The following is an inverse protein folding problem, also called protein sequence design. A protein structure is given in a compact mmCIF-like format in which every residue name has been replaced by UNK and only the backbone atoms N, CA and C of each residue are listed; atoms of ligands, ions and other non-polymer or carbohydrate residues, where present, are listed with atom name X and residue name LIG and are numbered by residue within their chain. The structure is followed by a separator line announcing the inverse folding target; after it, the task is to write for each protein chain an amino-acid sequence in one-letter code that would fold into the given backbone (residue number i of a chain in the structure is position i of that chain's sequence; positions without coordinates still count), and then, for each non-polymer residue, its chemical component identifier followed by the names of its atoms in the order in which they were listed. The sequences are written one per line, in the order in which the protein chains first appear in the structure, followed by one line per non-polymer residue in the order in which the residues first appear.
data_IF_469244227103
#
_entry.id   IF_469244227103
#
_cell.length_a   1.000
_cell.length_b   1.000
_cell.length_c   1.000
_cell.angle_alpha   90.00
_cell.angle_beta   90.00
_cell.angle_gamma   90.00
#
_symmetry.space_group_name_H-M   'P 1'
#
loop_
_entity.id
_entity.type
_entity.pdbx_description
1 polymer ?
#
# COMPACT_ATOMS: atom_id res chain seq x y z
N UNK A 1 23.67 -7.09 8.35
CA UNK A 1 22.70 -6.01 7.01
C UNK A 1 22.48 -5.10 8.15
N UNK A 2 21.94 -3.96 8.05
CA UNK A 2 21.66 -2.32 8.88
C UNK A 2 20.21 -2.81 9.22
N UNK A 3 19.97 -2.87 10.34
CA UNK A 3 18.54 -3.03 10.97
C UNK A 3 17.78 -2.05 9.76
N UNK A 4 17.72 -0.57 9.64
CA UNK A 4 17.25 -0.26 8.46
C UNK A 4 16.22 -0.64 7.81
N UNK A 5 17.28 -1.59 6.98
CA UNK A 5 17.42 -2.02 5.74
C UNK A 5 16.46 -3.45 5.60
N UNK A 6 17.22 -4.21 6.88
CA UNK A 6 15.85 -5.15 7.20
C UNK A 6 14.33 -4.62 7.61
N UNK A 7 14.22 -3.54 8.71
CA UNK A 7 13.28 -2.94 8.93
C UNK A 7 12.34 -3.24 8.18
N UNK A 8 12.71 -2.36 6.52
CA UNK A 8 11.97 -1.64 5.45
C UNK A 8 11.43 -3.11 4.33
N UNK A 9 12.80 -4.12 4.05
CA UNK A 9 12.53 -5.44 3.51
C UNK A 9 11.16 -6.00 3.98
N UNK A 10 11.03 -6.25 5.53
CA UNK A 10 9.84 -6.76 6.23
C UNK A 10 8.71 -5.93 5.74
N UNK A 11 9.15 -4.99 6.27
CA UNK A 11 7.82 -4.31 5.91
C UNK A 11 7.12 -4.09 4.34
N UNK A 12 7.90 -4.17 3.79
CA UNK A 12 7.64 -4.43 1.81
C UNK A 12 7.15 -6.09 2.06
N UNK A 13 7.29 -6.73 2.46
CA UNK A 13 7.02 -8.18 2.54
C UNK A 13 5.75 -8.08 2.98
N UNK A 14 5.22 -7.72 4.14
CA UNK A 14 4.06 -7.93 4.79
C UNK A 14 3.35 -7.45 3.90
N UNK A 15 3.68 -5.91 3.03
CA UNK A 15 3.00 -5.22 2.88
C UNK A 15 2.14 -5.77 1.33
N UNK A 16 3.42 -6.44 0.39
CA UNK A 16 2.57 -7.59 -0.82
C UNK A 16 1.91 -8.16 -0.25
N UNK A 17 1.85 -8.61 0.57
CA UNK A 17 1.05 -10.07 2.05
C UNK A 17 -0.21 -9.37 1.80
N UNK A 18 -0.20 -8.07 2.36
CA UNK A 18 -1.45 -7.90 2.57
C UNK A 18 -2.34 -7.58 1.29
N UNK A 19 -1.78 -7.16 0.06
CA UNK A 19 -2.16 -7.04 -0.67
C UNK A 19 -2.90 -7.68 -1.38
N UNK A 20 -1.94 -8.62 -1.60
CA UNK A 20 -2.01 -10.25 -2.16
C UNK A 20 -3.40 -11.31 -1.49
N UNK A 21 -2.97 -11.30 -0.29
CA UNK A 21 -3.71 -12.46 0.39
C UNK A 21 -4.83 -12.03 1.19
N UNK A 22 -4.38 -10.64 2.40
CA UNK A 22 -5.09 -10.57 3.36
C UNK A 22 -6.30 -9.55 2.89
N UNK A 23 -6.32 -8.76 1.50
CA UNK A 23 -6.94 -7.05 1.34
C UNK A 23 -8.17 -7.66 0.43
N UNK A 24 -9.52 -7.67 0.86
CA UNK A 24 -11.09 -7.67 0.13
C UNK A 24 -10.62 -7.59 -1.12
N UNK A 25 -10.67 -8.32 -1.99
CA UNK A 25 -11.35 -8.00 -3.68
C UNK A 25 -12.39 -7.56 -3.92
N UNK A 26 -13.02 -6.44 -4.59
CA UNK A 26 -13.67 -6.40 -5.44
C UNK A 26 -14.46 -6.85 -6.66
N UNK A 27 -15.54 -7.02 -6.60
CA UNK A 27 -16.17 -7.59 -7.75
C UNK A 27 -17.25 -6.68 -8.23
N UNK A 28 -17.56 -7.29 -9.29
CA UNK A 28 -19.18 -6.28 -10.03
C UNK A 28 -19.69 -7.17 -9.26
N UNK A 29 -20.28 -7.99 -8.68
CA UNK A 29 -21.60 -7.84 -7.91
C UNK A 29 -21.58 -7.47 -6.49
N UNK A 30 -20.33 -6.82 -6.41
CA UNK A 30 -20.40 -5.41 -4.83
C UNK A 30 -20.63 -4.23 -5.71
N UNK A 31 -20.51 -4.13 -6.28
CA UNK A 31 -20.91 -2.33 -6.89
C UNK A 31 -22.06 -1.99 -6.57
N UNK A 32 -22.45 -0.76 -6.48
CA UNK A 32 -23.62 -0.47 -6.24
C UNK A 32 -24.48 -0.35 -7.52
N UNK A 33 -25.49 -0.95 -7.22
CA UNK A 33 -26.32 -1.40 -8.00
C UNK A 33 -27.69 -0.32 -8.18
N UNK A 34 -28.05 -0.05 -9.66
CA UNK A 34 -29.27 0.85 -9.33
C UNK A 34 -30.88 0.11 -9.29
N UNK A 35 -31.84 -0.22 -7.88
CA UNK A 35 -32.46 -0.84 -8.43
C UNK A 35 -34.19 0.11 -9.27
N UNK A 36 -33.96 -0.35 -10.44
CA UNK A 36 -35.37 0.11 -11.54
C UNK A 36 -36.51 0.14 -10.95
N UNK A 37 -37.34 -0.58 -9.76
CA UNK A 37 -38.31 -0.99 -9.27
C UNK A 37 -38.45 0.39 -8.02
N UNK A 38 -37.72 0.45 -7.57
CA UNK A 38 -37.81 1.32 -6.20
C UNK A 38 -36.98 2.84 -6.21
N UNK A 39 -36.43 2.88 -7.45
CA UNK A 39 -35.09 4.08 -7.89
C UNK A 39 -34.45 4.68 -6.96
N UNK A 40 -33.95 3.47 -5.94
CA UNK A 40 -33.02 3.45 -4.87
C UNK A 40 -31.54 2.80 -5.49
N UNK A 41 -30.45 3.55 -5.02
CA UNK A 41 -29.14 3.00 -5.32
C UNK A 41 -28.82 1.82 -4.35
N UNK A 42 -28.94 0.41 -4.55
CA UNK A 42 -28.36 -0.53 -3.41
C UNK A 42 -27.08 -0.52 -3.58
N UNK A 43 -26.43 -0.19 -1.90
CA UNK A 43 -25.45 -0.23 -1.80
C UNK A 43 -24.44 -1.44 -0.75
N UNK A 44 -25.53 -2.26 -0.23
CA UNK A 44 -25.95 -3.09 1.10
C UNK A 44 -23.99 -3.89 1.01
N UNK A 45 -23.70 -4.77 -0.42
CA UNK A 45 -22.89 -5.34 -0.66
C UNK A 45 -21.36 -4.27 -1.14
N UNK A 46 -21.62 -3.09 -1.21
CA UNK A 46 -20.53 -2.38 -1.44
C UNK A 46 -20.61 -1.77 -0.23
N UNK A 47 -20.91 -1.15 1.01
CA UNK A 47 -20.85 -1.80 2.23
C UNK A 47 -20.50 -2.68 2.91
N UNK A 48 -20.75 -3.65 2.94
CA UNK A 48 -20.14 -4.99 3.10
C UNK A 48 -18.60 -5.13 2.85
N UNK A 49 -18.32 -5.23 1.54
CA UNK A 49 -17.22 -4.92 1.03
C UNK A 49 -16.01 -3.94 1.74
N UNK A 50 -16.40 -2.86 1.76
CA UNK A 50 -15.88 -1.71 2.56
C UNK A 50 -15.36 -1.91 4.55
N UNK A 51 -16.73 -2.31 4.99
CA UNK A 51 -16.60 -2.91 6.29
C UNK A 51 -16.04 -4.13 6.46
N UNK A 52 -15.67 -4.73 5.21
CA UNK A 52 -14.65 -5.97 5.39
C UNK A 52 -12.96 -5.55 5.40
N UNK A 53 -12.90 -4.59 5.48
CA UNK A 53 -11.30 -4.01 4.78
C UNK A 53 -10.78 -3.56 6.43
N UNK A 54 -11.75 -3.22 7.25
CA UNK A 54 -11.10 -2.58 8.78
C UNK A 54 -10.36 -3.60 9.08
N UNK A 55 -10.94 -4.82 9.47
CA UNK A 55 -10.52 -5.92 10.15
C UNK A 55 -8.82 -6.17 10.07
N UNK A 56 -9.58 -6.12 8.40
CA UNK A 56 -7.94 -6.77 8.15
C UNK A 56 -6.63 -5.84 8.02
N UNK A 57 -7.08 -4.44 7.86
CA UNK A 57 -5.84 -3.54 7.89
C UNK A 57 -5.74 -3.50 9.11
N UNK A 58 -6.57 -3.74 9.76
CA UNK A 58 -5.96 -3.67 11.78
C UNK A 58 -5.34 -4.74 11.98
N UNK A 59 -5.66 -5.95 10.93
CA UNK A 59 -4.54 -7.31 11.74
C UNK A 59 -3.12 -7.21 10.81
N UNK A 60 -3.58 -5.82 9.71
CA UNK A 60 -1.42 -6.02 8.87
C UNK A 60 -1.40 -4.92 9.80
N UNK A 61 -1.82 -3.88 10.35
CA UNK A 61 -0.99 -3.20 11.38
C UNK A 61 -0.30 -3.82 12.54
N UNK A 62 -1.46 -4.45 13.28
CA UNK A 62 -0.95 -5.38 14.42
C UNK A 62 0.67 -6.35 13.83
N UNK A 63 0.57 -6.79 12.74
CA UNK A 63 1.50 -7.63 12.24
C UNK A 63 2.82 -6.56 11.63
N UNK A 64 2.30 -5.57 11.22
CA UNK A 64 3.89 -4.44 11.21
C UNK A 64 4.67 -4.34 12.55
N UNK A 65 3.46 -3.88 13.46
CA UNK A 65 3.69 -3.40 14.67
C UNK A 65 4.84 -4.94 15.32
N UNK A 66 4.34 -5.48 15.27
CA UNK A 66 5.11 -6.93 15.91
C UNK A 66 5.93 -7.40 15.31
N UNK A 67 6.55 -7.53 13.99
CA UNK A 67 7.58 -7.32 13.31
C UNK A 67 8.29 -6.17 13.45
N UNK A 68 8.42 -5.13 13.61
CA UNK A 68 9.11 -4.68 13.80
C UNK A 68 9.73 -4.20 15.33
N UNK A 69 9.02 -4.58 15.84
CA UNK A 69 9.16 -4.54 17.62
C UNK A 69 9.93 -5.86 17.77
N UNK A 70 9.70 -7.05 16.63
CA UNK A 70 10.86 -7.97 17.04
C UNK A 70 12.17 -7.81 16.51
N UNK A 71 12.45 -7.05 15.85
CA UNK A 71 13.99 -6.77 14.88
C UNK A 71 14.33 -5.76 15.73
N UNK A 72 13.66 -4.92 16.36
CA UNK A 72 14.15 -3.52 17.09
C UNK A 72 14.28 -3.87 18.47
N UNK A 73 14.10 -5.13 18.92
CA UNK A 73 14.45 -5.62 20.24
C UNK A 73 15.46 -6.51 19.79
N UNK A 74 15.75 -7.11 19.02
CA UNK A 74 17.13 -7.80 18.54
C UNK A 74 18.48 -6.75 18.37
N UNK A 75 17.84 -5.75 17.83
CA UNK A 75 19.12 -4.90 17.53
C UNK A 75 19.57 -4.01 18.68
N UNK A 76 18.48 -3.74 19.39
CA UNK A 76 18.97 -3.47 20.84
C UNK A 76 19.74 -4.43 22.01
N UNK A 77 19.16 -5.49 21.98
CA UNK A 77 19.77 -6.65 22.30
C UNK A 77 21.27 -6.92 21.99
N UNK A 78 20.98 -6.66 20.66
CA UNK A 78 22.86 -6.85 20.24
C UNK A 78 23.67 -5.65 20.40
N UNK A 79 23.24 -4.55 20.89
CA UNK A 79 24.15 -3.15 20.52
C UNK A 79 24.10 -3.29 22.18
N UNK A 80 23.52 -3.58 22.94
CA UNK A 80 23.75 -3.47 24.34
C UNK A 80 24.41 -4.91 25.57
N UNK A 81 24.93 -5.86 24.50
CA UNK A 81 24.95 -7.02 24.93
C UNK A 81 24.68 -7.49 25.64
N UNK A 82 23.20 -7.97 25.94
CA UNK A 82 22.05 -8.79 26.51
C UNK A 82 20.70 -8.61 26.42
N UNK A 83 19.86 -9.34 26.75
CA UNK A 83 18.74 -9.10 26.67
C UNK A 83 18.37 -8.22 28.40
N UNK A 84 17.54 -7.31 28.42
CA UNK A 84 17.19 -6.45 29.49
C UNK A 84 15.95 -6.13 29.54
N UNK A 85 14.63 -6.21 30.89
CA UNK A 85 13.76 -5.51 30.79
C UNK A 85 13.33 -4.10 30.57
N UNK A 86 14.91 -3.53 30.80
CA UNK A 86 14.52 -1.95 29.70
C UNK A 86 15.06 -1.68 29.01
N UNK A 87 15.68 -2.50 27.81
CA UNK A 87 15.90 -2.94 26.31
C UNK A 87 14.67 -3.37 25.76
N UNK A 88 13.89 -4.02 25.92
CA UNK A 88 12.22 -4.53 25.51
C UNK A 88 11.83 -3.32 26.10
N UNK A 89 11.67 -2.67 26.88
CA UNK A 89 10.54 -1.60 27.02
C UNK A 89 11.05 -0.10 26.15
N UNK A 90 12.45 -0.04 26.28
CA UNK A 90 12.63 1.13 25.20
C UNK A 90 12.70 0.67 23.87
N UNK A 91 12.93 -0.62 23.06
CA UNK A 91 12.70 -0.90 21.65
C UNK A 91 10.49 -0.71 21.88
N UNK A 92 9.64 -0.92 22.82
CA UNK A 92 8.60 -0.97 22.64
C UNK A 92 7.94 0.05 22.36
N UNK A 93 8.79 1.10 23.00
CA UNK A 93 8.29 2.94 23.28
C UNK A 93 8.30 2.98 21.84
N UNK A 94 9.88 2.97 21.31
CA UNK A 94 10.17 3.48 20.00
C UNK A 94 9.61 2.51 19.05
N UNK A 95 8.88 1.66 19.16
CA UNK A 95 8.50 0.95 17.78
C UNK A 95 6.78 1.51 18.21
N UNK A 96 6.13 0.83 18.72
CA UNK A 96 4.77 1.15 19.05
C UNK A 96 4.13 2.63 18.83
N UNK A 97 4.55 3.03 19.26
CA UNK A 97 4.09 4.90 19.43
C UNK A 97 4.21 5.58 17.91
N UNK A 98 5.57 5.48 17.42
CA UNK A 98 5.45 6.19 16.35
C UNK A 98 4.71 5.06 14.45
N UNK A 99 4.97 3.43 15.15
CA UNK A 99 3.79 2.85 13.91
C UNK A 99 2.17 2.99 13.88
N UNK A 100 1.96 3.18 15.49
CA UNK A 100 0.49 3.59 15.63
C UNK A 100 0.27 4.73 15.59
N UNK A 101 0.41 5.57 15.88
CA UNK A 101 0.26 6.66 16.08
C UNK A 101 0.31 7.49 14.20
N UNK A 102 1.79 7.09 13.79
CA UNK A 102 1.99 7.95 12.47
C UNK A 102 1.51 7.00 11.57
N UNK A 103 1.57 5.79 11.38
CA UNK A 103 1.43 4.89 10.34
C UNK A 103 -0.28 4.53 10.18
N UNK A 104 -0.88 4.08 11.80
CA UNK A 104 -2.04 4.08 11.64
C UNK A 104 -3.37 5.04 11.65
N UNK A 105 -2.14 6.61 11.89
CA UNK A 105 -3.05 7.89 11.15
C UNK A 105 -3.26 7.78 9.69
N UNK A 106 -1.82 7.56 9.19
CA UNK A 106 -2.41 7.56 8.03
C UNK A 106 -3.11 6.70 7.04
N UNK A 107 -3.08 4.94 7.84
CA UNK A 107 -4.18 4.15 7.30
C UNK A 107 -5.31 4.73 7.59
N UNK A 108 -6.25 5.07 8.61
CA UNK A 108 -7.19 6.17 8.76
C UNK A 108 -7.35 6.99 8.10
N UNK A 109 -6.65 7.89 7.94
CA UNK A 109 -6.55 8.75 6.86
C UNK A 109 -7.24 8.54 5.04
N UNK A 110 -6.51 7.42 4.55
CA UNK A 110 -6.63 6.54 3.57
C UNK A 110 -8.11 6.13 3.18
N UNK A 111 -8.61 5.37 4.36
CA UNK A 111 -10.13 5.07 4.93
C UNK A 111 -10.81 5.80 4.77
N UNK A 112 -11.01 7.14 5.26
CA UNK A 112 -11.74 8.25 5.75
C UNK A 112 -11.42 9.11 4.34
N UNK A 113 -10.60 9.41 3.48
CA UNK A 113 -10.26 10.21 2.89
C UNK A 113 -9.90 9.40 1.22
N UNK A 114 -10.39 8.31 1.15
CA UNK A 114 -9.77 7.86 -0.39
C UNK A 114 -9.39 9.09 -1.59
N UNK A 115 -9.88 10.17 -1.57
CA UNK A 115 -8.92 10.64 -2.52
C UNK A 115 -7.83 11.16 -2.31
N UNK A 116 -6.86 10.62 -0.92
CA UNK A 116 -5.59 11.09 -0.67
C UNK A 116 -4.56 10.27 -1.25
N UNK A 117 -5.19 8.52 -1.85
CA UNK A 117 -4.60 8.01 -2.71
C UNK A 117 -4.43 8.44 -3.85
N UNK A 118 -5.05 9.36 -4.53
CA UNK A 118 -4.76 10.14 -5.80
C UNK A 118 -3.78 10.75 -6.34
N UNK A 119 -2.81 11.22 -4.96
CA UNK A 119 -1.36 11.39 -4.96
C UNK A 119 -0.50 10.84 -5.48
N UNK A 120 -0.67 8.84 -5.77
CA UNK A 120 0.13 8.46 -6.10
C UNK A 120 -0.65 7.49 -7.16
N UNK A 121 -2.12 7.10 -7.04
CA UNK A 121 -2.64 6.61 -7.76
C UNK A 121 -2.63 6.98 -9.48
N UNK A 122 -2.64 8.18 -9.63
CA UNK A 122 -3.17 9.20 -10.78
C UNK A 122 -1.70 9.23 -11.39
N UNK A 123 -0.82 9.15 -10.78
CA UNK A 123 0.70 9.30 -11.04
C UNK A 123 1.46 7.42 -11.54
N UNK A 124 1.77 6.47 -10.69
CA UNK A 124 2.52 5.43 -10.30
C UNK A 124 1.61 4.58 -10.66
N UNK A 125 -0.03 4.48 -10.36
CA UNK A 125 -0.71 3.41 -10.55
C UNK A 125 -1.15 3.58 -12.50
N UNK A 126 -1.34 4.47 -13.00
CA UNK A 126 -1.52 5.40 -13.95
C UNK A 126 -0.92 4.62 -14.79
N UNK A 127 0.71 4.79 -14.64
CA UNK A 127 1.79 4.17 -15.36
C UNK A 127 1.69 2.74 -15.24
N UNK A 128 1.24 2.14 -14.18
CA UNK A 128 1.20 0.84 -14.57
C UNK A 128 -0.16 -0.01 -15.11
N UNK A 129 -1.20 0.88 -15.35
CA UNK A 129 -2.30 0.11 -15.90
C UNK A 129 -3.00 0.70 -17.44
N UNK A 130 -1.83 1.78 -17.45
CA UNK A 130 -2.22 2.76 -19.31
C UNK A 130 -2.08 1.76 -20.09
N UNK A 131 -1.33 0.74 -20.38
CA UNK A 131 -1.46 -0.10 -21.85
C UNK A 131 -2.50 -0.77 -21.58
N UNK A 132 -3.15 -1.56 -20.39
CA UNK A 132 -4.34 -2.70 -20.51
C UNK A 132 -5.33 -1.48 -20.24
N UNK A 133 -5.75 -0.52 -20.13
CA UNK A 133 -6.75 0.14 -19.91
C UNK A 133 -7.27 1.04 -21.17
N UNK A 134 -5.84 1.03 -22.08
CA UNK A 134 -6.27 1.68 -23.59
C UNK A 134 -6.97 0.51 -24.63
N UNK A 135 -6.16 -0.52 -23.57
CA UNK A 135 -6.78 -1.77 -24.69
C UNK A 135 -8.39 -2.24 -24.81
N UNK A 136 -8.71 -2.09 -23.28
CA UNK A 136 -10.09 -2.22 -22.98
C UNK A 136 -10.84 -1.34 -23.48
N UNK A 137 -10.62 0.24 -23.77
CA UNK A 137 -11.21 1.76 -23.83
C UNK A 137 -11.35 1.40 -25.42
N UNK A 138 -10.24 1.05 -26.27
CA UNK A 138 -10.05 0.88 -27.75
C UNK A 138 -11.37 -0.74 -28.26
N UNK A 139 -11.59 -1.48 -27.01
CA UNK A 139 -12.15 -2.60 -27.20
C UNK A 139 -13.96 -2.00 -27.23
N UNK A 140 -14.26 -1.12 -26.15
CA UNK A 140 -15.44 -1.32 -25.52
C UNK A 140 -16.13 0.53 -26.23
N UNK A 141 -15.38 1.35 -26.41
CA UNK A 141 -15.84 2.55 -27.25
C UNK A 141 -16.10 2.51 -28.70
N UNK A 142 -17.59 3.27 -29.08
CA UNK A 142 -17.66 3.70 -30.17
C UNK A 142 -16.89 4.39 -30.92
N UNK A 143 -16.30 4.00 -31.42
CA UNK A 143 -15.51 5.53 -32.65
C UNK A 143 -16.43 5.95 -33.73
N UNK A 144 -17.70 5.94 -34.07
CA UNK A 144 -18.46 6.11 -35.25
C UNK A 144 -19.69 6.97 -34.93
N UNK A 145 -19.55 7.01 -33.09
CA UNK A 145 -20.72 7.88 -32.44
C UNK A 145 -20.57 9.67 -33.35
N UNK A 146 -19.96 9.93 -33.74
CA UNK A 146 -20.59 11.30 -34.94
C UNK A 146 -21.16 10.80 -35.58
N UNK A 147 -21.10 9.82 -36.75
CA UNK A 147 -21.69 9.19 -37.98
C UNK A 147 -23.44 8.89 -37.07
N UNK A 148 -23.28 8.39 -36.22
CA UNK A 148 -24.92 7.97 -35.25
C UNK A 148 -25.69 9.04 -34.70
N UNK A 149 -24.58 10.52 -34.68
CA UNK A 149 -25.12 11.85 -34.67
C UNK A 149 -25.90 12.38 -35.69
N UNK A 150 -24.95 12.21 -36.97
CA UNK A 150 -25.22 12.63 -38.05
C UNK A 150 -26.38 11.92 -39.16
N UNK A 151 -26.44 10.72 -38.69
CA UNK A 151 -27.54 10.18 -38.69
C UNK A 151 -29.19 10.49 -38.00
N UNK A 152 -28.77 10.45 -37.14
CA UNK A 152 -29.85 10.58 -35.98
C UNK A 152 -30.45 12.07 -36.15
N UNK A 153 -29.63 13.16 -37.01
CA UNK A 153 -29.78 14.21 -37.41
C UNK A 153 -30.49 13.87 -38.87
N UNK A 154 -30.28 13.69 -39.51
CA UNK A 154 -30.81 12.95 -40.92
C UNK A 154 -32.52 12.78 -40.32
N UNK A 155 -32.66 11.75 -39.24
CA UNK A 155 -33.98 11.40 -38.98
C UNK A 155 -34.73 12.37 -38.83
N UNK A 156 -34.32 13.09 -38.28
CA UNK A 156 -34.97 14.34 -37.68
C UNK A 156 -35.32 14.85 -36.20
N UNK A 157 -34.57 13.58 -35.43
CA UNK A 157 -34.65 13.59 -34.03
C UNK A 157 -33.41 14.57 -33.41
N UNK A 158 -34.25 15.26 -32.12
CA UNK A 158 -33.61 16.05 -30.99
C UNK A 158 -32.50 15.41 -30.91
N UNK A 159 -30.93 16.10 -31.23
CA UNK A 159 -29.51 15.67 -30.68
C UNK A 159 -29.03 16.53 -30.12
N UNK A 160 -28.85 17.54 -29.37
CA UNK A 160 -28.34 18.68 -29.12
C UNK A 160 -27.92 18.05 -27.65
N UNK A 161 -27.75 17.44 -26.64
CA UNK A 161 -28.04 16.62 -25.65
C UNK A 161 -26.82 15.27 -25.91
N UNK A 162 -26.98 14.78 -27.56
CA UNK A 162 -26.15 13.88 -27.52
C UNK A 162 -24.67 14.40 -28.59
N UNK A 163 -24.47 15.34 -29.19
CA UNK A 163 -23.41 16.13 -30.08
C UNK A 163 -22.91 16.68 -28.51
N UNK A 164 -23.56 17.64 -27.85
CA UNK A 164 -22.51 17.75 -26.55
C UNK A 164 -21.80 16.81 -25.49
N UNK A 165 -22.56 15.77 -25.43
CA UNK A 165 -21.77 14.72 -24.83
C UNK A 165 -20.75 14.22 -25.71
N UNK A 166 -20.92 13.37 -27.06
CA UNK A 166 -20.07 12.81 -28.07
C UNK A 166 -19.12 13.88 -28.10
N UNK A 167 -19.14 15.47 -28.70
CA UNK A 167 -18.20 16.54 -28.49
C UNK A 167 -17.18 16.24 -27.27
N UNK A 168 -17.64 16.50 -26.50
CA UNK A 168 -16.93 16.17 -24.76
C UNK A 168 -16.66 14.90 -24.85
N UNK A 169 -17.01 14.00 -25.10
CA UNK A 169 -16.01 13.01 -25.03
C UNK A 169 -15.46 12.63 -26.03
N UNK A 170 -15.62 13.01 -27.16
CA UNK A 170 -14.44 12.68 -28.12
C UNK A 170 -13.34 13.09 -28.05
N UNK A 171 -13.60 14.72 -27.59
CA UNK A 171 -12.20 15.65 -27.24
C UNK A 171 -11.30 15.22 -26.09
N UNK A 172 -12.08 14.30 -25.11
CA UNK A 172 -11.63 13.58 -23.99
C UNK A 172 -11.29 12.37 -24.57
N UNK A 173 -11.61 11.21 -25.56
CA UNK A 173 -11.11 10.25 -25.74
C UNK A 173 -9.56 10.45 -27.01
N UNK A 174 -9.70 11.44 -27.93
CA UNK A 174 -9.15 11.64 -29.17
C UNK A 174 -7.81 11.87 -28.50
N UNK A 175 -7.83 12.65 -27.41
CA UNK A 175 -6.18 13.23 -26.64
C UNK A 175 -6.07 12.19 -25.53
N UNK A 176 -6.56 11.64 -25.24
CA UNK A 176 -6.03 10.51 -24.15
C UNK A 176 -7.01 9.66 -23.59
N UNK A 177 -7.65 8.51 -24.15
CA UNK A 177 -8.42 7.40 -23.45
C UNK A 177 -8.03 7.13 -22.09
N UNK A 178 -6.56 6.87 -21.78
CA UNK A 178 -5.68 6.92 -20.45
C UNK A 178 -6.33 7.99 -19.32
N UNK A 179 -6.61 8.75 -19.96
CA UNK A 179 -6.67 10.11 -18.76
C UNK A 179 -8.12 9.56 -18.08
N UNK A 180 -9.16 9.18 -19.10
CA UNK A 180 -10.75 8.51 -18.44
C UNK A 180 -10.48 8.03 -17.30
N UNK A 181 -8.98 6.79 -17.16
CA UNK A 181 -8.97 6.03 -15.89
C UNK A 181 -8.74 6.74 -14.76
N UNK A 182 -7.96 7.61 -14.98
CA UNK A 182 -7.39 8.52 -13.81
C UNK A 182 -9.17 9.09 -12.74
N UNK A 183 -9.72 9.23 -13.81
CA UNK A 183 -10.90 9.53 -12.86
C UNK A 183 -12.20 8.40 -12.30
N UNK A 184 -11.71 7.40 -12.73
CA UNK A 184 -12.50 6.31 -12.11
C UNK A 184 -11.73 6.12 -10.68
N UNK A 185 -12.09 5.37 -10.13
CA UNK A 185 -11.63 4.99 -8.35
C UNK A 185 -12.79 4.26 -8.38
N UNK A 186 -12.67 3.01 -6.86
CA UNK A 186 -13.51 1.76 -7.02
C UNK A 186 -14.87 2.57 -6.38
N UNK A 187 -14.88 3.78 -5.68
CA UNK A 187 -16.38 4.25 -5.16
C UNK A 187 -17.31 4.48 -5.88
N UNK A 188 -16.72 5.02 -7.37
CA UNK A 188 -17.59 6.00 -8.37
C UNK A 188 -17.14 4.93 -9.55
N UNK A 189 -17.04 4.26 -9.61
CA UNK A 189 -17.03 3.03 -10.78
C UNK A 189 -18.20 3.03 -11.51
N UNK A 190 -19.22 2.24 -10.74
CA UNK A 190 -20.77 1.73 -11.12
C UNK A 190 -21.58 2.85 -12.24
N UNK A 191 -20.99 4.47 -11.49
CA UNK A 191 -21.47 5.64 -12.05
C UNK A 191 -20.73 6.04 -13.38
N UNK A 192 -19.54 6.03 -13.40
CA UNK A 192 -18.79 5.95 -14.21
C UNK A 192 -19.03 5.02 -15.63
N UNK A 193 -19.46 3.95 -15.16
CA UNK A 193 -19.42 2.68 -16.21
C UNK A 193 -20.84 3.11 -16.79
N UNK A 194 -21.95 3.32 -15.76
CA UNK A 194 -23.25 3.80 -16.46
C UNK A 194 -23.06 5.11 -17.48
N UNK A 195 -22.43 6.08 -16.70
CA UNK A 195 -22.05 7.30 -17.29
C UNK A 195 -21.67 6.92 -19.32
N UNK A 196 -20.80 5.95 -19.06
CA UNK A 196 -20.04 5.93 -20.35
C UNK A 196 -20.81 4.96 -21.23
N UNK A 197 -21.59 3.89 -20.51
CA UNK A 197 -22.29 3.09 -21.62
C UNK A 197 -23.63 3.63 -22.57
N UNK A 198 -23.93 4.60 -22.96
CA UNK A 198 -24.50 5.19 -23.98
C UNK A 198 -23.15 5.19 -25.44
N UNK A 199 -22.08 5.18 -25.23
CA UNK A 199 -21.33 5.77 -26.11
C UNK A 199 -20.33 4.42 -26.10
N UNK A 200 -20.81 3.34 -25.69
CA UNK A 200 -19.65 2.16 -25.79
C UNK A 200 -20.37 1.64 -27.06
N UNK A 201 -20.02 0.64 -27.27
CA UNK A 201 -19.83 -0.54 -29.06
C UNK A 201 -21.39 -1.37 -28.69
N UNK A 202 -22.43 -1.61 -29.17
CA UNK A 202 -24.31 -1.85 -29.58
C UNK A 202 -23.78 -3.52 -29.60
N UNK A 203 -22.43 -4.02 -29.63
CA UNK A 203 -22.59 -5.69 -29.15
C UNK A 203 -21.32 -5.38 -28.36
N UNK A 204 -20.84 -4.88 -27.17
CA UNK A 204 -20.89 -4.44 -25.76
C UNK A 204 -21.97 -4.72 -24.90
N UNK A 205 -22.89 -3.35 -25.36
CA UNK A 205 -23.78 -3.23 -24.41
C UNK A 205 -24.68 -4.17 -24.78
N UNK A 206 -25.37 -4.53 -25.87
CA UNK A 206 -26.51 -5.67 -25.48
C UNK A 206 -26.35 -7.12 -25.63
N UNK A 207 -24.78 -7.42 -25.19
CA UNK A 207 -24.25 -9.30 -24.96
C UNK A 207 -23.84 -9.11 -22.93
N UNK A 208 -24.64 -9.65 -22.23
CA UNK A 208 -24.25 -9.68 -21.00
C UNK A 208 -23.59 -10.36 -20.58
N UNK A 209 -22.70 -10.86 -21.78
CA UNK A 209 -21.49 -11.65 -21.55
C UNK A 209 -20.17 -10.49 -21.62
N UNK A 210 -19.74 -9.81 -22.80
CA UNK A 210 -19.37 -9.03 -22.61
C UNK A 210 -19.09 -7.90 -21.67
N UNK A 211 -20.46 -7.42 -21.57
CA UNK A 211 -20.55 -6.16 -20.71
C UNK A 211 -20.15 -6.97 -19.08
N UNK A 212 -20.20 -7.82 -18.71
CA UNK A 212 -20.03 -8.12 -17.78
C UNK A 212 -17.87 -8.81 -17.89
N UNK A 213 -17.57 -9.29 -18.66
CA UNK A 213 -16.26 -9.76 -19.11
C UNK A 213 -15.67 -7.96 -18.89
N UNK A 214 -15.81 -6.89 -20.04
CA UNK A 214 -15.05 -5.79 -20.04
C UNK A 214 -15.53 -5.31 -18.55
N UNK A 215 -16.67 -4.96 -18.04
CA UNK A 215 -16.75 -3.92 -16.56
C UNK A 215 -15.94 -4.68 -15.65
N UNK A 216 -16.03 -6.07 -15.85
CA UNK A 216 -14.86 -7.06 -14.35
C UNK A 216 -13.58 -6.24 -14.57
N UNK A 217 -12.88 -6.36 -16.50
CA UNK A 217 -11.72 -6.05 -16.38
C UNK A 217 -11.23 -4.64 -16.11
N UNK A 218 -12.57 -3.74 -16.55
CA UNK A 218 -12.05 -2.31 -15.97
C UNK A 218 -11.61 -2.14 -14.76
N UNK A 219 -13.04 -2.70 -14.27
CA UNK A 219 -12.99 -2.28 -12.71
C UNK A 219 -11.25 -3.36 -11.96
N UNK A 220 -11.12 -4.47 -11.92
CA UNK A 220 -10.03 -4.59 -12.12
C UNK A 220 -8.45 -3.76 -12.05
N UNK A 221 -8.10 -3.08 -13.26
CA UNK A 221 -7.60 -2.33 -13.58
C UNK A 221 -7.84 -0.72 -12.48
N UNK A 222 -9.10 -0.85 -12.51
CA UNK A 222 -8.99 0.88 -11.18
C UNK A 222 -9.06 0.07 -9.72
N UNK A 223 -8.90 -0.97 -9.48
CA UNK A 223 -9.30 -1.00 -8.34
C UNK A 223 -7.19 -1.40 -8.21
N UNK A 224 -6.56 -1.79 -9.30
CA UNK A 224 -5.36 -2.33 -9.02
C UNK A 224 -4.25 -0.82 -9.49
N UNK A 225 -4.95 0.22 -9.84
CA UNK A 225 -4.40 1.39 -9.86
C UNK A 225 -4.61 2.32 -8.26
N UNK A 226 -5.87 2.02 -8.00
CA UNK A 226 -5.68 2.52 -6.69
C UNK A 226 -4.98 1.81 -4.91
N UNK A 227 -5.09 0.38 -5.11
CA UNK A 227 -3.97 -0.39 -4.37
C UNK A 227 -2.29 -0.22 -4.94
N UNK A 228 -1.94 0.36 -6.18
CA UNK A 228 -1.07 0.81 -5.78
C UNK A 228 -0.57 2.03 -5.22
N UNK A 229 -1.47 3.19 -5.31
CA UNK A 229 -1.59 4.29 -4.95
C UNK A 229 -1.87 4.39 -3.33
N UNK A 230 -2.44 3.37 -2.61
CA UNK A 230 -2.26 3.03 -1.31
C UNK A 230 -0.75 2.25 -0.69
N UNK A 231 -0.57 1.75 -1.27
CA UNK A 231 0.84 0.91 -1.26
C UNK A 231 1.98 1.92 -1.19
N UNK A 232 2.13 3.17 -2.13
CA UNK A 232 3.02 3.56 -2.26
C UNK A 232 3.07 4.72 -1.05
N UNK A 233 1.58 4.90 -0.15
CA UNK A 233 1.53 5.88 1.35
C UNK A 233 1.92 5.05 1.86
N UNK A 234 1.82 3.69 1.96
CA UNK A 234 2.15 2.75 3.32
C UNK A 234 3.86 2.56 2.66
N UNK A 235 4.48 2.60 1.66
CA UNK A 235 6.04 2.58 1.59
C UNK A 235 6.71 4.09 2.11
N UNK A 236 5.91 5.34 1.34
CA UNK A 236 6.31 6.44 2.09
C UNK A 236 6.15 6.98 3.58
N UNK A 237 5.64 5.93 4.10
CA UNK A 237 5.24 6.23 5.52
C UNK A 237 6.30 5.79 6.38
N UNK A 238 6.23 4.51 6.16
CA UNK A 238 6.94 3.37 6.33
C UNK A 238 8.47 3.55 6.89
N UNK A 239 9.37 4.39 5.50
CA UNK A 239 10.58 4.99 5.15
C UNK A 239 10.92 6.20 6.19
N UNK A 240 9.68 7.23 6.33
CA UNK A 240 9.98 8.00 7.16
C UNK A 240 10.08 7.24 8.95
N UNK A 241 8.92 6.45 9.30
CA UNK A 241 8.97 5.46 10.25
C UNK A 241 10.11 4.98 11.08
N UNK A 242 10.70 4.20 9.72
CA UNK A 242 12.10 3.70 10.11
C UNK A 242 13.12 4.21 10.33
N UNK A 243 13.40 5.08 9.58
CA UNK A 243 14.27 6.50 9.81
C UNK A 243 14.21 7.02 11.06
N UNK A 244 12.79 7.62 11.80
CA UNK A 244 12.89 8.19 13.19
C UNK A 244 13.24 6.88 14.27
N UNK A 245 12.21 5.86 13.86
CA UNK A 245 13.01 4.71 14.91
C UNK A 245 14.46 4.47 15.01
N UNK A 246 14.95 3.93 13.71
CA UNK A 246 16.42 3.92 12.92
C UNK A 246 17.62 4.64 14.31
N UNK A 247 16.90 6.73 13.99
CA UNK A 247 17.66 7.25 14.54
C UNK A 247 17.41 7.12 16.43
N UNK A 248 15.93 6.94 16.85
CA UNK A 248 16.21 6.74 17.91
C UNK A 248 17.01 5.72 18.71
N UNK A 249 16.94 4.18 18.05
CA UNK A 249 17.36 3.40 18.86
C UNK A 249 18.96 3.38 18.37
N UNK A 250 19.50 4.16 17.60
CA UNK A 250 21.22 4.23 17.76
C UNK A 250 21.46 5.27 18.63
N UNK A 251 20.81 6.00 18.90
CA UNK A 251 21.26 7.32 19.92
C UNK A 251 20.66 7.05 21.46
N UNK A 252 20.39 5.84 21.29
CA UNK A 252 19.74 5.54 23.05
C UNK A 252 21.00 4.95 23.97
N UNK A 253 20.87 5.22 25.12
CA UNK A 253 21.96 4.48 26.00
C UNK A 253 21.55 3.15 25.95
N UNK A 254 22.39 2.37 26.32
CA UNK A 254 22.37 1.31 26.77
C UNK A 254 22.16 1.05 28.68
N UNK A 255 21.57 0.32 28.56
CA UNK A 255 21.04 0.35 30.47
C UNK A 255 21.52 -1.36 30.73
N UNK A 256 22.93 -0.88 31.57
CA UNK A 256 22.90 -2.29 31.98
C UNK A 256 22.42 -3.19 33.82
N UNK A 257 22.49 -3.91 33.62
CA UNK A 257 21.42 -4.46 34.71
C UNK A 257 23.73 -4.61 36.13
N UNK A 258 23.04 -4.21 37.30
CA UNK A 258 24.21 -3.76 38.00
C UNK A 258 25.13 -5.84 38.13
N UNK A 259 24.39 -6.53 38.14
CA UNK A 259 24.64 -8.20 37.49
C UNK A 259 25.23 -8.13 36.20
N UNK A 260 24.92 -7.44 35.29
CA UNK A 260 25.62 -7.55 34.20
C UNK A 260 26.93 -7.01 33.91
N UNK A 261 26.92 -5.93 34.84
CA UNK A 261 27.92 -4.92 35.03
C UNK A 261 28.81 -5.72 35.32
N UNK A 262 28.76 -6.49 36.68
CA UNK A 262 29.67 -7.57 37.55
C UNK A 262 30.05 -7.93 36.52
N UNK A 263 29.43 -9.21 35.59
CA UNK A 263 29.50 -9.84 35.39
C UNK A 263 30.64 -9.53 34.17
N UNK A 264 30.49 -8.43 33.31
CA UNK A 264 31.44 -7.81 32.50
C UNK A 264 32.74 -7.52 33.02
N UNK A 265 32.67 -6.91 34.20
CA UNK A 265 33.94 -6.83 34.72
C UNK A 265 34.65 -7.57 35.25
N UNK A 266 34.21 -8.90 35.75
CA UNK A 266 34.73 -10.34 36.20
C UNK A 266 35.12 -11.14 35.00
N UNK A 267 35.07 -10.82 33.88
CA UNK A 267 35.57 -11.34 32.49
C UNK A 267 36.60 -10.67 31.74
N UNK A 268 36.76 -9.24 31.71
CA UNK A 268 37.73 -8.55 31.92
C UNK A 268 38.63 -8.61 32.75
N UNK A 269 38.79 -8.48 34.06
CA UNK A 269 39.93 -9.15 35.34
C UNK A 269 40.72 -10.28 34.51
N UNK A 270 39.64 -11.34 34.21
CA UNK A 270 40.01 -12.68 34.13
C UNK A 270 41.10 -12.43 32.49
N UNK A 271 40.30 -11.57 31.36
CA UNK A 271 40.88 -11.44 29.98
C UNK A 271 42.93 -10.89 30.72
N UNK A 272 42.61 -9.53 31.78
CA UNK A 272 43.52 -9.19 31.84
C UNK A 272 45.08 -10.04 32.77
N UNK A 273 44.82 -10.60 33.48
CA UNK A 273 45.33 -11.51 34.30
C UNK A 273 45.75 -12.62 33.23
N UNK A 274 44.69 -13.26 32.26
CA UNK A 274 45.33 -14.26 30.93
C UNK A 274 46.26 -13.22 30.18
N UNK A 275 46.82 -11.89 30.10
CA UNK A 275 47.31 -11.30 29.37
C UNK A 275 48.55 -11.19 30.14
N UNK A 276 48.84 -10.64 31.44
CA UNK A 276 49.83 -10.80 32.44
C UNK A 276 50.57 -12.06 32.65
N UNK A 277 49.86 -12.81 32.28
CA UNK A 277 50.77 -14.07 32.61
C UNK A 277 51.39 -14.52 31.43
N UNK A 278 50.71 -14.20 30.40
CA UNK A 278 51.53 -14.53 28.93
C UNK A 278 52.72 -13.34 29.01
N UNK A 279 52.82 -12.79 29.26
CA UNK A 279 53.41 -11.41 29.27
C UNK A 279 54.55 -11.69 30.19
N UNK A 280 54.71 -12.39 31.42
CA UNK A 280 55.15 -13.16 32.26
C UNK A 280 56.00 -13.91 31.84
N UNK A 281 55.66 -14.62 31.10
CA UNK A 281 56.03 -16.15 30.73
C UNK A 281 57.06 -15.56 29.48
N UNK A 282 56.56 -14.82 28.79
CA UNK A 282 57.15 -14.54 27.51
C UNK A 282 58.58 -14.01 28.18
N UNK A 283 58.36 -12.77 28.94
CA UNK A 283 59.46 -12.41 29.99
C UNK A 283 60.80 -13.37 30.17
N UNK A 284 60.03 -14.18 30.75
CA UNK A 284 60.98 -15.19 31.39
C UNK A 284 61.65 -16.16 30.38
N UNK A 285 60.85 -16.44 29.60
CA UNK A 285 61.67 -17.52 28.30
C UNK A 285 62.60 -16.53 27.75
N UNK A 286 62.72 -15.12 27.49
CA UNK A 286 63.45 -14.26 27.07
C UNK A 286 65.07 -14.10 28.19
N UNK A 287 64.76 -13.93 29.22
CA UNK A 287 65.53 -14.14 30.06
C UNK A 287 66.60 -15.71 30.33
N UNK A 288 65.90 -16.75 29.86
CA UNK A 288 66.35 -17.91 29.82
C UNK A 288 67.13 -18.15 28.79
N UNK A 289 67.40 -17.50 28.14
CA UNK A 289 68.10 -17.15 26.37
C UNK A 289 69.20 -16.33 26.08
N UNK A 290 69.45 -15.59 27.12
CA UNK A 290 70.51 -14.49 27.42
C UNK A 290 71.50 -15.15 28.45
#
# INVERSE_FOLDING_TARGET
MDIYLQSITFFIMLTVLYFVVLKPKLTIDQLPDFDVATGQIKMDCFNDYKSSILPKLALYLLSVCLIQFILNTAYLNGKCGGTSKDNIGTAAIYTFLPWTFIFGTMLAVLVIFPGFKSAFSDVVGYFAISGGAKDIFDEIMNTDLQKEVDEAKARGQPTDNLEKAVTALTAMVDNNKSILINKMTPDNFADFWNTMTPLMKPDVTTSEEKTKYYKSELLSLVVLKDNIGEAFWYVYTALLIASIVYYNLANVGCKKSVAQIKSDYNKYVEQQEAIDQKAALNNAVQVSLN
#
